data_IF_670758173104
#
_entry.id   IF_670758173104
#
_cell.length_a   1.000
_cell.length_b   1.000
_cell.length_c   1.000
_cell.angle_alpha   90.00
_cell.angle_beta   90.00
_cell.angle_gamma   90.00
#
_symmetry.space_group_name_H-M   'P 1'
#
loop_
_entity.id
_entity.type
_entity.pdbx_description
1 polymer ?
#
# COMPACT_ATOMS: atom_id res chain seq x y z
N UNK A 1 -20.27 59.78 -24.41
CA UNK A 1 -19.50 58.74 -25.01
C UNK A 1 -20.13 57.68 -24.08
N UNK A 2 -20.68 56.56 -24.12
CA UNK A 2 -21.16 55.39 -23.55
C UNK A 2 -20.15 54.20 -24.29
N UNK A 3 -19.41 53.48 -23.68
CA UNK A 3 -18.40 52.42 -23.82
C UNK A 3 -19.16 51.32 -23.80
N UNK A 4 -19.22 50.77 -25.25
CA UNK A 4 -19.95 49.55 -25.62
C UNK A 4 -19.36 48.28 -25.09
N UNK A 5 -19.83 47.68 -23.85
CA UNK A 5 -18.70 46.32 -23.73
C UNK A 5 -18.53 45.25 -25.02
N UNK A 6 -17.61 44.93 -24.71
CA UNK A 6 -17.49 43.82 -25.97
C UNK A 6 -18.32 42.28 -25.65
N UNK A 7 -19.17 41.89 -26.24
CA UNK A 7 -19.93 40.54 -26.30
C UNK A 7 -18.80 39.31 -26.48
N UNK A 8 -18.72 38.87 -25.03
CA UNK A 8 -17.92 37.65 -24.67
C UNK A 8 -18.76 36.75 -25.84
N UNK A 9 -18.01 36.11 -26.71
CA UNK A 9 -18.78 34.95 -27.28
C UNK A 9 -18.52 33.46 -26.43
N UNK A 10 -19.42 33.77 -26.01
CA UNK A 10 -19.52 32.08 -24.97
C UNK A 10 -18.93 30.51 -26.13
N UNK A 11 -18.06 30.29 -25.58
CA UNK A 11 -17.19 28.75 -26.00
C UNK A 11 -18.55 28.16 -26.09
N UNK A 12 -18.42 27.45 -27.36
CA UNK A 12 -19.58 26.08 -27.49
C UNK A 12 -19.55 24.96 -26.14
N UNK A 13 -21.03 25.00 -26.04
CA UNK A 13 -20.70 23.97 -24.89
C UNK A 13 -19.93 22.74 -24.95
N UNK A 14 -19.66 22.20 -24.15
CA UNK A 14 -18.79 20.96 -24.69
C UNK A 14 -19.44 19.75 -24.82
N UNK A 15 -19.15 19.02 -25.78
CA UNK A 15 -19.64 18.00 -26.09
C UNK A 15 -20.34 17.25 -25.01
N UNK A 16 -20.86 16.76 -24.68
CA UNK A 16 -21.29 15.63 -23.90
C UNK A 16 -21.20 14.44 -24.30
N UNK A 17 -19.80 13.80 -24.24
CA UNK A 17 -20.06 12.18 -25.17
C UNK A 17 -20.72 11.40 -24.28
N UNK A 18 -21.80 10.71 -24.36
CA UNK A 18 -22.61 9.66 -23.52
C UNK A 18 -21.96 8.25 -23.48
N UNK A 19 -22.03 8.00 -22.34
CA UNK A 19 -21.48 6.17 -22.04
C UNK A 19 -22.35 5.22 -23.51
N UNK A 20 -21.43 4.32 -24.17
CA UNK A 20 -22.38 3.99 -24.90
C UNK A 20 -22.12 2.28 -24.61
N UNK A 21 -22.74 1.29 -24.46
CA UNK A 21 -22.84 0.06 -23.88
C UNK A 21 -22.05 -1.28 -24.93
N UNK A 22 -21.00 -0.52 -26.14
CA UNK A 22 -20.24 -1.23 -26.74
C UNK A 22 -18.56 -1.05 -25.82
N UNK A 23 -18.66 0.31 -25.09
CA UNK A 23 -17.34 0.62 -24.69
C UNK A 23 -17.15 -0.15 -23.44
N UNK A 24 -18.55 -0.86 -22.62
CA UNK A 24 -17.74 -2.16 -21.69
C UNK A 24 -16.69 -3.03 -21.96
N UNK A 25 -17.80 -3.92 -23.76
CA UNK A 25 -16.69 -4.88 -24.18
C UNK A 25 -15.24 -4.32 -24.56
N UNK A 26 -15.64 -3.09 -25.97
CA UNK A 26 -14.84 -3.03 -26.82
C UNK A 26 -13.20 -2.25 -25.53
N UNK A 27 -13.73 -2.15 -24.23
CA UNK A 27 -12.47 -1.05 -23.68
C UNK A 27 -11.73 -1.70 -22.83
N UNK A 28 -12.81 -2.71 -21.76
CA UNK A 28 -12.48 -3.66 -20.73
C UNK A 28 -13.60 -2.56 -19.25
N UNK A 29 -14.53 -2.18 -19.53
CA UNK A 29 -15.14 -1.32 -18.82
C UNK A 29 -16.15 -1.99 -17.83
N UNK A 30 -16.74 -1.68 -16.77
CA UNK A 30 -17.87 -1.27 -16.42
C UNK A 30 -18.55 -0.33 -15.99
N UNK A 31 -20.15 -0.06 -16.28
CA UNK A 31 -20.74 0.93 -15.20
C UNK A 31 -21.15 0.37 -13.89
N UNK A 32 -20.12 1.90 -12.91
CA UNK A 32 -20.33 1.55 -11.67
C UNK A 32 -21.62 2.47 -10.88
N UNK A 33 -22.22 3.85 -11.66
CA UNK A 33 -23.11 4.07 -11.05
C UNK A 33 -24.03 4.66 -12.59
N UNK A 34 -25.26 4.72 -12.13
CA UNK A 34 -26.19 5.85 -12.59
C UNK A 34 -26.96 6.49 -12.14
N UNK A 35 -27.34 8.21 -12.46
CA UNK A 35 -27.89 8.75 -11.99
C UNK A 35 -29.36 8.76 -11.39
N UNK A 36 -30.63 9.17 -11.19
CA UNK A 36 -31.70 9.14 -10.68
C UNK A 36 -32.14 9.42 -12.28
N UNK A 37 -31.91 9.90 -13.50
CA UNK A 37 -32.42 9.38 -14.47
C UNK A 37 -32.08 8.00 -15.14
N UNK A 38 -31.51 7.52 -14.88
CA UNK A 38 -30.52 6.29 -15.57
C UNK A 38 -29.47 6.15 -16.03
N UNK A 39 -28.86 7.48 -16.26
CA UNK A 39 -28.09 8.33 -17.38
C UNK A 39 -26.57 7.86 -16.82
N UNK A 40 -25.60 6.86 -17.28
CA UNK A 40 -24.63 6.64 -16.56
C UNK A 40 -23.46 7.59 -16.24
N UNK A 41 -23.07 7.67 -15.42
CA UNK A 41 -22.38 8.95 -13.86
C UNK A 41 -20.78 8.30 -13.59
N UNK A 42 -20.61 7.21 -13.83
CA UNK A 42 -19.51 6.25 -12.92
C UNK A 42 -19.12 5.03 -13.76
N UNK A 43 -17.90 4.87 -14.80
CA UNK A 43 -17.31 3.93 -15.26
C UNK A 43 -16.04 3.42 -14.80
N UNK A 44 -15.70 2.13 -14.57
CA UNK A 44 -14.95 1.48 -14.09
C UNK A 44 -13.60 0.67 -14.82
N UNK A 45 -12.38 0.87 -14.89
CA UNK A 45 -11.35 0.28 -15.61
C UNK A 45 -11.25 -0.87 -15.13
N UNK A 46 -11.57 -2.65 -15.66
CA UNK A 46 -11.33 -3.85 -15.31
C UNK A 46 -9.95 -3.99 -15.50
N UNK A 47 -9.12 -3.51 -16.08
CA UNK A 47 -7.46 -4.23 -16.18
C UNK A 47 -7.14 -3.38 -14.24
N UNK A 48 -6.88 -2.53 -14.15
CA UNK A 48 -7.10 -1.68 -13.18
C UNK A 48 -7.59 -2.71 -11.87
N UNK A 49 -8.95 -3.13 -12.06
CA UNK A 49 -9.62 -4.05 -11.22
C UNK A 49 -8.73 -5.87 -10.41
N UNK A 50 -9.05 -6.21 -11.57
CA UNK A 50 -8.36 -7.26 -12.07
C UNK A 50 -6.93 -7.65 -12.25
N UNK A 51 -6.01 -6.95 -12.46
CA UNK A 51 -4.80 -6.74 -12.76
C UNK A 51 -4.15 -5.61 -12.13
N UNK A 52 -4.09 -4.56 -11.52
CA UNK A 52 -3.37 -3.52 -10.63
C UNK A 52 -2.84 -2.82 -12.29
N UNK A 53 -2.04 -2.48 -11.91
CA UNK A 53 -0.92 -1.25 -13.35
C UNK A 53 0.01 -2.24 -13.17
N UNK A 54 0.28 -2.12 -14.77
CA UNK A 54 2.06 -2.66 -14.76
C UNK A 54 2.95 -1.30 -14.47
N UNK A 55 4.13 -2.03 -14.54
CA UNK A 55 5.16 -1.03 -14.12
C UNK A 55 5.45 0.08 -15.58
N UNK A 56 5.80 0.90 -15.42
CA UNK A 56 6.83 1.83 -16.66
C UNK A 56 8.31 1.24 -16.74
N UNK A 57 8.70 1.04 -17.73
CA UNK A 57 9.96 0.71 -18.41
C UNK A 57 11.21 1.30 -17.95
N UNK A 58 10.44 2.88 -18.30
CA UNK A 58 11.32 4.30 -17.36
C UNK A 58 10.86 4.53 -16.43
N UNK A 59 10.14 4.28 -15.51
CA UNK A 59 9.21 4.89 -14.46
C UNK A 59 10.56 4.65 -13.30
N UNK A 60 11.06 5.97 -12.77
CA UNK A 60 12.01 5.99 -11.99
C UNK A 60 11.45 5.79 -10.37
N UNK A 61 9.75 5.52 -10.44
CA UNK A 61 8.98 5.58 -9.28
C UNK A 61 7.88 4.04 -9.41
N UNK A 62 7.64 3.59 -8.58
CA UNK A 62 6.88 2.80 -8.75
C UNK A 62 4.80 3.20 -8.49
N UNK A 63 4.67 2.93 -9.30
CA UNK A 63 3.45 2.87 -9.96
C UNK A 63 2.30 2.80 -8.48
N UNK A 64 1.13 4.20 -8.79
CA UNK A 64 0.36 3.83 -7.77
C UNK A 64 -1.01 2.55 -8.22
N UNK A 65 -1.37 1.89 -7.48
CA UNK A 65 -1.92 0.97 -7.59
C UNK A 65 -3.53 1.26 -7.50
N UNK A 66 -4.48 2.39 -7.56
CA UNK A 66 -5.28 2.95 -7.63
C UNK A 66 -6.20 2.64 -9.06
N UNK A 67 -7.33 1.96 -8.49
CA UNK A 67 -8.04 1.70 -9.72
C UNK A 67 -9.02 3.10 -10.47
N UNK A 68 -8.47 3.16 -11.38
CA UNK A 68 -9.28 4.19 -12.40
C UNK A 68 -10.78 4.57 -12.65
N UNK A 69 -11.20 5.14 -12.14
CA UNK A 69 -12.83 5.65 -12.48
C UNK A 69 -12.94 6.86 -13.62
N UNK A 70 -14.14 7.01 -14.39
CA UNK A 70 -14.28 8.12 -15.40
C UNK A 70 -15.55 8.23 -15.39
N UNK A 71 -15.56 9.54 -15.40
CA UNK A 71 -17.02 10.32 -15.62
C UNK A 71 -17.51 11.07 -16.67
N UNK A 72 -18.05 11.69 -17.20
CA UNK A 72 -18.65 12.26 -18.28
C UNK A 72 -17.63 13.55 -18.85
N UNK A 73 -16.70 13.86 -19.92
CA UNK A 73 -17.31 12.95 -21.12
C UNK A 73 -16.42 11.86 -20.81
N UNK A 74 -17.33 10.62 -22.12
CA UNK A 74 -17.12 9.38 -22.16
C UNK A 74 -16.11 9.49 -23.82
N UNK A 75 -15.22 9.70 -23.41
CA UNK A 75 -14.39 9.69 -24.60
C UNK A 75 -13.53 7.83 -24.93
N UNK A 76 -13.92 7.38 -25.84
CA UNK A 76 -13.13 6.84 -26.41
C UNK A 76 -11.14 6.80 -25.75
N UNK A 77 -10.95 7.70 -26.65
CA UNK A 77 -9.05 7.57 -26.22
C UNK A 77 -8.57 8.45 -25.03
N UNK A 78 -9.82 8.65 -24.09
CA UNK A 78 -8.96 8.54 -22.73
C UNK A 78 -8.94 6.78 -22.00
N UNK A 79 -9.91 5.60 -22.62
CA UNK A 79 -9.62 4.44 -22.21
C UNK A 79 -8.23 4.09 -22.41
N UNK A 80 -8.20 3.95 -24.53
CA UNK A 80 -7.06 3.48 -25.11
C UNK A 80 -5.62 4.14 -24.47
N UNK A 81 -5.93 5.08 -24.43
CA UNK A 81 -4.23 6.28 -23.63
C UNK A 81 -4.23 5.75 -22.19
N UNK A 82 -5.11 5.33 -21.55
CA UNK A 82 -5.10 4.52 -19.95
C UNK A 82 -4.82 3.09 -20.08
N UNK A 83 -5.64 2.47 -21.11
CA UNK A 83 -5.24 0.87 -21.39
C UNK A 83 -3.56 0.79 -21.84
N UNK A 84 -3.10 1.84 -22.55
CA UNK A 84 -1.92 1.47 -23.67
C UNK A 84 -0.63 1.46 -22.40
N UNK A 85 -1.43 2.63 -21.60
CA UNK A 85 0.34 3.06 -20.67
C UNK A 85 0.22 2.58 -19.46
N UNK A 86 -1.09 2.04 -18.85
CA UNK A 86 -1.04 1.71 -17.53
C UNK A 86 -1.02 -0.06 -17.64
N UNK A 87 -1.58 -0.62 -18.97
CA UNK A 87 -2.41 -2.05 -19.10
C UNK A 87 -1.38 -2.66 -20.17
N UNK A 88 -0.57 -2.01 -20.87
CA UNK A 88 0.12 -2.51 -21.84
C UNK A 88 0.09 -3.93 -21.89
N UNK A 89 0.39 -4.76 -21.69
CA UNK A 89 0.91 -5.92 -21.98
C UNK A 89 -0.97 -6.86 -22.10
N UNK A 90 -1.40 -6.90 -20.41
CA UNK A 90 -2.86 -7.32 -20.70
C UNK A 90 -4.12 -6.51 -21.76
N UNK A 91 -3.52 -5.42 -21.85
CA UNK A 91 -3.83 -4.79 -23.24
C UNK A 91 -4.32 -5.32 -24.32
N UNK A 92 -3.03 -5.23 -24.80
CA UNK A 92 -2.39 -6.23 -26.13
C UNK A 92 -2.95 -7.44 -26.26
N UNK A 93 -2.94 -8.25 -24.89
CA UNK A 93 -3.54 -9.47 -24.68
C UNK A 93 -5.05 -9.48 -25.08
N UNK A 94 -5.67 -8.46 -24.44
CA UNK A 94 -6.85 -8.43 -24.75
C UNK A 94 -7.52 -8.02 -25.98
N UNK A 95 -6.70 -7.16 -26.77
CA UNK A 95 -6.98 -6.67 -28.11
C UNK A 95 -7.18 -7.89 -29.06
N UNK A 96 -6.57 -9.02 -28.88
CA UNK A 96 -6.06 -9.93 -29.86
C UNK A 96 -7.28 -10.99 -29.98
N UNK A 97 -7.84 -10.98 -28.50
CA UNK A 97 -9.61 -11.58 -28.31
C UNK A 97 -10.43 -11.45 -29.25
N UNK A 98 -11.25 -12.55 -29.75
CA UNK A 98 -12.29 -12.40 -30.39
C UNK A 98 -13.59 -11.61 -29.13
N UNK A 99 -14.73 -11.65 -29.96
CA UNK A 99 -15.81 -10.68 -29.00
C UNK A 99 -16.36 -12.14 -27.62
N UNK A 100 -16.37 -12.90 -27.79
CA UNK A 100 -16.79 -13.84 -26.86
C UNK A 100 -15.50 -14.63 -25.91
N UNK A 101 -14.25 -14.53 -26.74
CA UNK A 101 -13.39 -14.55 -25.25
C UNK A 101 -13.20 -13.17 -24.89
N UNK A 102 -13.18 -11.93 -25.09
CA UNK A 102 -13.48 -10.80 -24.15
C UNK A 102 -14.59 -10.53 -23.33
N UNK A 103 -15.74 -11.69 -23.04
CA UNK A 103 -16.73 -11.41 -22.59
C UNK A 103 -16.61 -12.56 -21.22
N UNK A 104 -15.21 -13.40 -21.17
CA UNK A 104 -14.96 -14.26 -20.60
C UNK A 104 -13.44 -13.83 -19.87
N UNK A 105 -12.49 -12.55 -20.62
CA UNK A 105 -11.69 -12.34 -20.21
C UNK A 105 -11.42 -12.29 -18.33
N UNK A 106 -12.44 -11.48 -18.12
CA UNK A 106 -12.31 -10.89 -16.65
C UNK A 106 -13.08 -11.82 -15.51
N UNK A 107 -13.95 -12.79 -16.32
CA UNK A 107 -14.53 -13.94 -15.75
C UNK A 107 -13.97 -14.73 -14.83
N UNK A 108 -14.10 -15.39 -13.40
CA UNK A 108 -13.43 -16.15 -12.57
C UNK A 108 -11.93 -15.39 -12.35
N UNK A 109 -11.68 -14.22 -12.53
CA UNK A 109 -10.51 -13.49 -12.04
C UNK A 109 -10.79 -12.91 -10.73
N UNK A 110 -10.18 -13.43 -9.87
CA UNK A 110 -9.75 -13.18 -8.12
C UNK A 110 -9.71 -11.37 -8.85
N UNK A 111 -10.36 -10.22 -7.78
CA UNK A 111 -9.65 -8.95 -7.97
C UNK A 111 -8.06 -8.80 -7.49
N UNK A 112 -7.68 -7.74 -8.22
CA UNK A 112 -5.82 -7.53 -7.92
C UNK A 112 -5.64 -7.36 -6.37
N UNK A 113 -7.13 -6.31 -5.68
CA UNK A 113 -6.85 -6.11 -4.23
C UNK A 113 -6.92 -7.14 -3.31
N UNK A 114 -7.61 -8.18 -3.82
CA UNK A 114 -8.42 -9.01 -3.44
C UNK A 114 -7.09 -10.53 -3.26
N UNK A 115 -6.44 -10.37 -4.55
CA UNK A 115 -5.53 -11.31 -5.13
C UNK A 115 -4.21 -11.12 -3.70
N UNK A 116 -3.76 -12.70 -3.02
CA UNK A 116 -2.82 -12.39 -1.96
C UNK A 116 -1.23 -11.35 -2.55
N UNK A 117 -1.15 -11.61 -4.06
CA UNK A 117 -0.12 -11.11 -4.35
C UNK A 117 -0.37 -9.28 -4.26
N UNK A 118 -1.03 -9.16 -4.04
CA UNK A 118 -1.21 -7.12 -4.53
C UNK A 118 -1.09 -6.85 -2.84
N UNK A 119 -1.42 -7.67 -2.36
CA UNK A 119 -0.99 -7.41 -0.38
C UNK A 119 0.55 -8.11 -0.52
N UNK A 120 1.51 -8.44 -1.27
CA UNK A 120 2.96 -8.79 -1.16
C UNK A 120 3.18 -8.07 -2.29
N UNK A 121 4.33 -7.36 -1.08
CA UNK A 121 5.43 -6.89 -2.27
C UNK A 121 6.21 -8.01 -2.53
N UNK A 122 6.42 -7.50 -3.71
CA UNK A 122 7.09 -8.89 -4.46
C UNK A 122 8.52 -8.48 -4.15
N UNK A 123 8.84 -8.69 -2.36
CA UNK A 123 10.10 -8.72 -2.36
C UNK A 123 10.23 -9.32 -1.11
N UNK A 124 10.95 -10.54 -0.53
CA UNK A 124 11.62 -9.94 0.91
C UNK A 124 11.66 -8.96 1.78
N UNK A 125 10.98 -8.33 1.85
CA UNK A 125 12.13 -6.88 2.63
C UNK A 125 11.97 -7.25 3.66
N UNK A 126 13.12 -8.08 4.46
CA UNK A 126 13.56 -7.74 5.41
C UNK A 126 14.13 -7.19 5.86
N UNK A 127 13.51 -6.01 6.65
CA UNK A 127 14.02 -4.37 6.87
C UNK A 127 15.40 -4.81 8.29
N UNK A 128 16.33 -4.50 7.44
CA UNK A 128 18.07 -4.30 8.60
C UNK A 128 18.04 -3.28 8.55
N UNK A 129 18.51 -3.39 9.68
CA UNK A 129 19.26 -2.04 10.66
C UNK A 129 20.69 -2.30 11.64
N UNK A 130 21.76 -1.28 11.53
CA UNK A 130 22.94 -1.83 12.26
C UNK A 130 22.61 -0.28 13.12
N UNK A 131 22.44 -1.21 14.19
CA UNK A 131 22.34 0.08 15.39
C UNK A 131 23.70 -0.59 16.34
N UNK A 132 24.41 1.32 16.76
CA UNK A 132 25.38 1.10 17.55
C UNK A 132 25.29 0.71 18.70
N UNK A 133 26.12 -0.30 19.31
CA UNK A 133 26.31 -0.82 20.82
C UNK A 133 25.19 -0.07 21.78
N UNK A 134 26.36 1.27 21.86
CA UNK A 134 25.77 2.45 23.10
C UNK A 134 24.49 2.30 23.00
N UNK A 135 23.92 2.52 22.03
CA UNK A 135 21.98 2.79 21.70
C UNK A 135 21.60 1.53 22.40
N UNK A 136 21.66 0.53 22.30
CA UNK A 136 21.04 -1.09 22.91
C UNK A 136 21.33 -1.11 24.08
N UNK A 137 22.87 -1.43 24.70
CA UNK A 137 23.60 -1.41 25.88
C UNK A 137 22.91 0.02 26.77
N UNK A 138 23.37 1.16 26.60
CA UNK A 138 23.19 2.21 27.39
C UNK A 138 21.72 2.50 27.63
N UNK A 139 21.34 3.24 26.31
CA UNK A 139 20.00 3.64 25.95
C UNK A 139 18.57 2.87 26.01
N UNK A 140 18.57 1.47 25.59
CA UNK A 140 17.56 0.47 25.70
C UNK A 140 17.81 -0.31 27.03
N UNK A 141 18.90 -0.89 27.55
CA UNK A 141 19.06 -1.90 28.02
C UNK A 141 19.45 -1.31 30.28
N UNK A 142 19.65 0.20 29.98
CA UNK A 142 19.63 0.86 31.26
C UNK A 142 19.06 1.85 31.57
N UNK A 143 18.48 3.03 30.66
CA UNK A 143 17.35 4.35 30.43
C UNK A 143 16.07 3.41 30.54
N UNK A 144 15.77 2.55 28.71
CA UNK A 144 13.85 2.60 28.43
C UNK A 144 13.88 1.16 29.02
N UNK A 145 14.82 0.63 29.48
CA UNK A 145 14.09 -1.29 30.30
C UNK A 145 13.90 -0.87 32.08
N UNK A 146 12.68 -1.16 32.57
CA UNK A 146 12.94 -1.60 33.76
C UNK A 146 12.01 -3.16 33.88
N UNK A 147 12.85 -3.82 34.93
CA UNK A 147 12.52 -5.06 34.99
C UNK A 147 11.49 -5.49 35.92
N UNK A 148 10.61 -3.98 36.50
CA UNK A 148 9.88 -4.76 37.81
C UNK A 148 8.38 -4.32 36.73
N UNK A 149 8.67 -3.97 35.44
CA UNK A 149 7.16 -3.73 34.66
C UNK A 149 7.19 -4.97 33.56
N UNK A 150 8.49 -5.14 33.13
CA UNK A 150 8.26 -6.19 32.00
C UNK A 150 8.62 -7.96 32.16
N UNK A 151 8.60 -8.21 33.89
CA UNK A 151 8.41 -9.65 34.00
C UNK A 151 10.11 -10.23 33.62
N UNK A 152 10.52 -9.75 33.49
CA UNK A 152 12.40 -10.03 32.77
C UNK A 152 13.10 -9.53 33.18
N UNK A 153 14.57 -10.24 32.75
CA UNK A 153 15.62 -9.54 32.80
C UNK A 153 16.14 -8.78 32.09
N UNK A 154 16.34 -8.09 32.07
CA UNK A 154 17.20 -6.54 31.03
C UNK A 154 18.28 -7.83 29.95
N UNK A 155 19.36 -8.48 30.12
CA UNK A 155 19.48 -9.65 29.63
C UNK A 155 18.91 -10.60 28.69
N UNK A 156 17.77 -10.48 29.02
CA UNK A 156 16.37 -11.12 28.32
C UNK A 156 16.28 -10.38 27.14
N UNK A 157 15.83 -9.55 27.46
CA UNK A 157 15.18 -8.05 26.64
C UNK A 157 15.99 -8.31 25.42
N UNK A 158 17.21 -7.95 26.20
CA UNK A 158 18.68 -7.03 24.72
C UNK A 158 18.67 -8.49 24.07
N UNK A 159 18.52 -10.12 24.45
CA UNK A 159 18.81 -11.24 23.55
C UNK A 159 18.35 -11.04 21.99
N UNK A 160 16.96 -9.97 21.81
CA UNK A 160 16.19 -9.77 20.90
C UNK A 160 16.75 -9.29 19.54
N UNK A 161 17.79 -8.47 20.31
CA UNK A 161 18.62 -7.82 19.46
C UNK A 161 19.97 -8.48 18.63
N UNK A 162 20.10 -9.78 19.05
CA UNK A 162 21.18 -10.21 18.71
C UNK A 162 22.33 -10.10 19.23
N UNK A 163 23.16 -11.14 18.68
CA UNK A 163 24.99 -10.44 19.32
C UNK A 163 26.00 -9.16 18.33
N UNK A 164 26.21 -8.26 18.98
CA UNK A 164 27.18 -7.36 18.52
C UNK A 164 28.48 -7.82 17.92
N UNK A 165 28.44 -7.11 16.48
CA UNK A 165 29.50 -7.64 15.96
C UNK A 165 30.67 -5.82 15.89
N UNK A 166 31.56 -5.97 15.78
CA UNK A 166 32.47 -4.87 15.54
C UNK A 166 31.71 -3.70 16.00
N UNK A 167 30.72 -3.54 17.49
CA UNK A 167 30.29 -2.64 18.26
C UNK A 167 28.90 -2.40 17.36
N UNK A 168 28.30 -3.33 16.85
CA UNK A 168 26.87 -2.84 15.96
C UNK A 168 26.08 -4.28 15.79
N UNK A 169 24.70 -3.76 16.50
CA UNK A 169 23.80 -4.94 16.41
C UNK A 169 23.18 -4.70 15.11
N UNK A 170 23.12 -6.26 14.20
CA UNK A 170 22.09 -5.99 13.39
C UNK A 170 20.88 -6.58 13.76
N UNK A 171 20.00 -5.36 13.31
CA UNK A 171 18.51 -5.76 14.19
C UNK A 171 17.48 -6.14 12.51
N UNK A 172 17.04 -7.58 12.13
CA UNK A 172 16.12 -7.53 11.12
C UNK A 172 15.14 -8.10 11.26
N UNK A 173 14.00 -7.19 10.86
CA UNK A 173 12.61 -7.26 11.14
C UNK A 173 12.08 -8.41 9.82
N UNK A 174 11.78 -9.29 9.99
CA UNK A 174 11.61 -10.78 8.81
C UNK A 174 10.17 -10.31 8.35
N UNK A 175 9.56 -9.94 9.37
CA UNK A 175 7.96 -9.69 8.95
C UNK A 175 7.57 -8.44 9.19
N UNK A 176 7.88 -7.16 7.73
CA UNK A 176 7.60 -6.20 8.61
C UNK A 176 6.28 -5.06 8.51
N UNK A 177 5.30 -6.09 7.56
CA UNK A 177 3.94 -6.18 7.56
C UNK A 177 3.36 -6.49 9.17
N UNK A 178 3.71 -7.22 9.91
CA UNK A 178 3.22 -7.62 11.67
C UNK A 178 4.04 -6.48 11.85
N UNK A 179 5.22 -6.33 11.96
CA UNK A 179 5.68 -5.36 12.88
C UNK A 179 5.28 -3.51 12.61
N UNK A 180 5.10 -3.14 11.52
CA UNK A 180 4.11 -1.76 11.46
C UNK A 180 2.76 -1.83 11.89
N UNK A 181 2.00 -3.22 11.70
CA UNK A 181 0.63 -3.05 12.72
C UNK A 181 0.58 -3.19 14.10
N UNK A 182 1.72 -3.57 14.50
CA UNK A 182 2.18 -3.69 15.71
C UNK A 182 2.57 -2.62 16.29
N UNK A 183 3.07 -2.05 15.69
CA UNK A 183 3.36 -0.36 15.99
C UNK A 183 1.96 0.75 15.80
N UNK A 184 1.61 0.37 15.05
CA UNK A 184 0.02 1.64 14.78
C UNK A 184 -0.56 1.07 15.65
N UNK A 185 -0.90 0.01 16.16
CA UNK A 185 -1.51 -0.69 17.32
C UNK A 185 -1.48 0.34 18.58
N UNK A 186 0.12 0.17 18.69
CA UNK A 186 0.89 0.64 20.17
C UNK A 186 0.70 2.43 20.11
N UNK A 187 0.21 2.61 19.09
CA UNK A 187 0.25 4.13 18.54
C UNK A 187 -1.33 4.78 19.01
N UNK A 188 -2.07 3.75 18.86
CA UNK A 188 -3.08 4.08 19.23
C UNK A 188 -3.83 3.56 20.58
N UNK A 189 -2.91 3.03 21.09
CA UNK A 189 -2.82 3.05 22.89
C UNK A 189 -3.36 1.85 23.65
N UNK A 190 -3.15 0.47 22.76
CA UNK A 190 -2.83 -0.83 22.80
C UNK A 190 -1.96 -1.30 23.30
N UNK A 191 -2.29 -1.92 24.77
CA UNK A 191 -1.01 -2.15 25.44
C UNK A 191 -0.42 -3.83 24.39
N UNK A 192 0.89 -3.84 24.48
CA UNK A 192 1.66 -4.96 23.75
C UNK A 192 1.01 -6.01 24.13
N UNK A 193 0.13 -7.03 24.99
CA UNK A 193 -0.93 -7.64 24.94
C UNK A 193 -2.14 -7.86 24.29
N UNK A 194 -2.81 -6.50 24.19
CA UNK A 194 -4.20 -6.10 23.17
C UNK A 194 -3.39 -6.07 21.67
N UNK A 195 -2.18 -5.23 21.57
CA UNK A 195 -1.76 -5.58 19.74
C UNK A 195 -1.62 -7.08 19.49
N UNK A 196 -1.03 -7.87 20.56
CA UNK A 196 -1.13 -9.15 20.32
C UNK A 196 -1.55 -10.03 19.62
N UNK A 197 -3.03 -9.79 21.00
CA UNK A 197 -4.26 -10.79 20.76
C UNK A 197 -4.99 -9.88 19.27
N UNK A 198 -5.33 -8.76 19.29
CA UNK A 198 -5.64 -8.21 17.80
C UNK A 198 -5.26 -8.71 16.59
N UNK A 199 -4.00 -8.86 16.43
CA UNK A 199 -2.81 -9.18 15.37
C UNK A 199 -3.34 -10.84 15.21
N UNK A 200 -3.48 -11.45 16.32
CA UNK A 200 -3.55 -12.83 16.19
C UNK A 200 -5.01 -13.33 16.14
N UNK A 201 -6.10 -12.52 16.56
CA UNK A 201 -7.01 -12.58 15.76
C UNK A 201 -7.43 -12.40 14.19
N UNK A 202 -6.71 -11.44 13.71
CA UNK A 202 -6.91 -11.34 12.31
C UNK A 202 -6.28 -12.14 11.92
N UNK A 203 -4.87 -12.76 12.14
CA UNK A 203 -4.59 -14.16 11.18
C UNK A 203 -5.38 -15.12 11.06
N UNK A 204 -6.11 -15.22 12.71
CA UNK A 204 -7.33 -16.25 12.52
C UNK A 204 -8.40 -16.40 11.70
N UNK A 205 -8.77 -15.00 11.51
CA UNK A 205 -9.97 -15.00 10.54
C UNK A 205 -9.42 -14.69 8.98
N UNK A 206 -8.40 -14.42 8.79
CA UNK A 206 -7.72 -14.07 7.33
C UNK A 206 -7.08 -15.06 7.03
N UNK A 207 -6.42 -15.85 7.66
CA UNK A 207 -5.54 -16.86 7.04
C UNK A 207 -4.31 -16.08 6.53
N UNK A 208 -4.00 -15.18 7.26
CA UNK A 208 -2.48 -14.48 6.48
C UNK A 208 -1.25 -14.41 6.95
N UNK A 209 -0.60 -15.20 6.87
CA UNK A 209 0.83 -15.78 7.31
C UNK A 209 1.67 -14.76 8.08
N UNK A 210 1.48 -13.69 6.88
CA UNK A 210 2.37 -12.87 7.86
C UNK A 210 2.09 -12.07 8.93
N UNK A 211 0.54 -12.71 9.90
CA UNK A 211 0.59 -12.09 10.67
C UNK A 211 0.47 -13.10 11.65
N UNK A 212 0.84 -14.71 11.52
CA UNK A 212 1.45 -15.39 12.22
C UNK A 212 2.46 -15.26 13.37
N UNK A 213 1.99 -16.30 14.44
CA UNK A 213 3.29 -15.91 15.71
C UNK A 213 2.88 -14.75 16.07
N UNK A 214 2.06 -13.77 16.12
CA UNK A 214 2.07 -12.82 17.18
C UNK A 214 1.84 -13.16 18.90
N UNK A 215 3.02 -12.48 19.62
CA UNK A 215 2.92 -12.67 20.58
C UNK A 215 3.31 -11.54 22.00
N UNK A 216 3.08 -11.44 22.97
CA UNK A 216 2.90 -9.98 23.79
C UNK A 216 4.68 -10.05 24.01
N UNK A 217 5.00 -10.77 24.04
CA UNK A 217 6.73 -10.59 23.71
C UNK A 217 7.64 -9.77 22.74
N UNK A 218 6.74 -10.82 21.49
CA UNK A 218 6.77 -10.23 20.36
C UNK A 218 6.83 -8.67 20.04
N UNK A 219 5.87 -8.02 20.99
CA UNK A 219 5.32 -6.82 20.71
C UNK A 219 5.93 -5.89 21.17
N UNK A 220 6.25 -6.55 22.16
CA UNK A 220 7.27 -5.58 23.48
C UNK A 220 9.15 -5.74 22.84
N UNK A 221 9.39 -6.37 21.86
CA UNK A 221 10.27 -6.51 21.09
C UNK A 221 10.35 -5.66 20.16
N UNK A 222 9.26 -5.31 19.36
CA UNK A 222 9.03 -4.26 17.97
C UNK A 222 8.91 -3.04 18.93
N UNK A 223 8.96 -2.66 19.94
CA UNK A 223 8.84 -1.71 20.47
C UNK A 223 9.88 -0.92 21.05
N UNK A 224 10.72 -2.10 21.47
CA UNK A 224 12.23 -1.77 21.45
C UNK A 224 12.94 -1.36 20.10
N UNK A 225 12.77 -2.62 19.41
CA UNK A 225 13.13 -2.19 17.97
C UNK A 225 13.19 -0.42 17.53
N UNK A 226 11.63 0.22 17.84
CA UNK A 226 11.07 1.12 16.95
C UNK A 226 12.41 2.36 17.88
N UNK A 227 12.18 2.11 19.22
CA UNK A 227 12.81 3.06 20.05
C UNK A 227 14.30 3.01 19.51
N UNK A 228 14.84 1.67 19.51
CA UNK A 228 16.59 2.13 18.91
C UNK A 228 16.50 2.65 17.40
N UNK A 229 16.00 2.38 16.56
CA UNK A 229 15.47 2.89 15.03
C UNK A 229 15.33 4.46 15.20
N UNK A 230 14.52 4.40 16.50
CA UNK A 230 14.68 6.01 16.50
C UNK A 230 15.78 6.85 16.89
N UNK A 231 16.65 6.49 18.15
CA UNK A 231 17.75 6.96 18.56
C UNK A 231 18.78 6.70 17.63
N UNK A 232 18.90 5.98 16.68
CA UNK A 232 20.15 6.50 15.52
C UNK A 232 19.21 7.55 14.45
N UNK A 233 18.04 7.15 14.40
CA UNK A 233 18.01 8.25 13.78
C UNK A 233 18.13 10.23 14.04
N UNK A 234 17.97 9.82 15.49
CA UNK A 234 18.06 11.20 15.95
C UNK A 234 19.77 11.30 15.86
N UNK A 235 20.50 10.52 16.35
CA UNK A 235 21.96 10.61 16.31
C UNK A 235 22.41 10.99 14.77
N UNK A 236 21.90 10.42 13.71
CA UNK A 236 22.53 10.54 12.71
C UNK A 236 21.80 11.82 12.09
N UNK A 237 20.60 12.82 12.47
CA UNK A 237 20.11 13.87 12.27
C UNK A 237 20.83 14.63 13.06
N UNK A 238 21.63 14.53 14.02
CA UNK A 238 22.04 15.52 15.10
C UNK A 238 23.51 15.61 14.63
N UNK A 239 24.30 14.48 13.68
CA UNK A 239 25.65 14.46 13.10
C UNK A 239 25.84 15.47 11.67
N UNK A 240 24.66 15.26 11.20
CA UNK A 240 24.29 15.62 9.56
C UNK A 240 23.36 17.37 9.87
N UNK A 241 23.84 17.77 10.89
CA UNK A 241 23.21 19.41 11.54
C UNK A 241 24.43 19.97 11.60
N UNK A 242 25.66 19.81 11.16
CA UNK A 242 26.56 20.53 11.43
C UNK A 242 27.68 20.59 10.45
#
# INVERSE_FOLDING_TARGET
MQRLKPSVSSKPPSRKTPFQPAHELQYGLKVMAKDASGVVCSVRCQFCKYFGREESKNGKRRRTQNQKFYKPPYRPQYYTDHNTTAHGIKWAQYQALSSDEKSAFFSGQISHNNQLSSHYEVESSTLSFDIPEHIVTDLIGKIFFNDEDEGASEPVALRAFGDADAGVYRLQIKMPFRFNLAIQHMSAGLSFRQAATVIQQHYQATGNNKLYGMTDTLASTYARYLVAISFQRIGELMANSY
#
